data_IF_624847761662
#
_entry.id   IF_624847761662
#
_cell.length_a   1.000
_cell.length_b   1.000
_cell.length_c   1.000
_cell.angle_alpha   90.00
_cell.angle_beta   90.00
_cell.angle_gamma   90.00
#
_symmetry.space_group_name_H-M   'P 1'
#
loop_
_entity.id
_entity.type
_entity.pdbx_description
1 polymer ?
#
# COMPACT_ATOMS: atom_id res chain seq x y z
N UNK A 1 62.50 20.20 -64.06
CA UNK A 1 61.15 20.60 -65.25
C UNK A 1 60.20 19.50 -63.71
N UNK A 2 59.35 20.09 -63.69
CA UNK A 2 58.17 19.33 -62.63
C UNK A 2 56.77 19.36 -63.46
N UNK A 3 56.01 18.07 -63.63
CA UNK A 3 54.69 18.11 -64.04
C UNK A 3 53.95 17.66 -62.98
N UNK A 4 53.03 19.01 -63.44
CA UNK A 4 51.64 18.78 -62.46
C UNK A 4 50.76 17.67 -62.23
N UNK A 5 50.25 17.15 -61.36
CA UNK A 5 49.54 15.85 -60.81
C UNK A 5 48.50 16.69 -60.81
N UNK A 6 47.31 16.46 -61.55
CA UNK A 6 45.44 17.17 -60.75
C UNK A 6 45.45 15.95 -60.54
N UNK A 7 44.59 15.92 -59.17
CA UNK A 7 43.63 14.90 -58.32
C UNK A 7 42.37 15.26 -58.75
N UNK A 8 41.65 14.38 -59.21
CA UNK A 8 40.20 14.47 -59.02
C UNK A 8 39.53 14.21 -58.03
N UNK A 9 38.02 15.23 -58.03
CA UNK A 9 37.85 15.05 -56.76
C UNK A 9 36.97 13.59 -56.40
N UNK A 10 37.16 13.58 -55.13
CA UNK A 10 36.13 12.42 -54.54
C UNK A 10 34.99 12.99 -54.24
N UNK A 11 34.09 12.43 -55.27
CA UNK A 11 32.58 12.78 -54.03
C UNK A 11 32.17 11.53 -52.92
N UNK A 12 32.40 12.85 -51.65
CA UNK A 12 32.23 11.84 -50.40
C UNK A 12 30.57 11.43 -49.92
N UNK A 13 30.33 10.61 -50.33
CA UNK A 13 29.22 9.50 -50.30
C UNK A 13 28.85 9.47 -48.60
N UNK A 14 28.07 10.99 -48.10
CA UNK A 14 27.35 10.70 -46.60
C UNK A 14 26.78 9.48 -46.60
N UNK A 15 26.90 8.36 -46.04
CA UNK A 15 25.71 7.35 -45.33
C UNK A 15 25.30 8.23 -44.40
N UNK A 16 23.91 8.09 -44.65
CA UNK A 16 22.96 8.76 -43.05
C UNK A 16 22.71 7.35 -43.13
N UNK A 17 23.39 6.60 -41.71
CA UNK A 17 22.99 6.16 -40.80
C UNK A 17 21.60 6.37 -40.21
N UNK A 18 20.73 5.92 -40.51
CA UNK A 18 19.45 5.98 -39.58
C UNK A 18 19.28 5.17 -38.76
N UNK A 19 19.76 5.48 -37.56
CA UNK A 19 19.75 4.92 -36.31
C UNK A 19 18.70 4.49 -35.79
N UNK A 20 17.81 3.46 -35.91
CA UNK A 20 17.13 3.20 -34.78
C UNK A 20 16.57 3.85 -33.78
N UNK A 21 16.46 5.00 -33.54
CA UNK A 21 15.96 5.79 -32.32
C UNK A 21 14.91 5.27 -32.06
N UNK A 22 14.52 3.77 -30.61
CA UNK A 22 13.59 3.37 -30.72
C UNK A 22 13.36 5.21 -29.64
N UNK A 23 12.06 5.82 -30.25
CA UNK A 23 11.27 7.22 -29.26
C UNK A 23 10.41 5.87 -27.97
N UNK A 24 11.11 6.14 -26.92
CA UNK A 24 10.70 5.71 -26.06
C UNK A 24 9.80 7.34 -25.45
N UNK A 25 8.91 7.01 -26.39
CA UNK A 25 7.57 8.29 -26.18
C UNK A 25 6.99 8.36 -24.40
N UNK A 26 8.22 9.34 -24.00
CA UNK A 26 7.18 9.77 -22.49
C UNK A 26 5.58 9.30 -22.60
N UNK A 27 4.70 9.04 -21.86
CA UNK A 27 3.40 8.90 -22.50
C UNK A 27 3.07 10.79 -22.51
N UNK A 28 2.11 10.50 -23.58
CA UNK A 28 1.59 12.06 -23.07
C UNK A 28 1.14 12.53 -22.22
N UNK A 29 1.11 13.40 -21.29
CA UNK A 29 0.27 13.90 -20.73
C UNK A 29 -1.21 14.87 -21.05
N UNK A 30 -2.14 14.10 -20.90
CA UNK A 30 -3.49 14.56 -21.32
C UNK A 30 -3.44 15.87 -20.35
N UNK A 31 -4.42 17.01 -21.15
CA UNK A 31 -4.87 17.75 -20.95
C UNK A 31 -6.32 17.48 -19.76
N UNK A 32 -5.88 18.36 -18.16
CA UNK A 32 -6.78 18.14 -17.52
C UNK A 32 -8.22 18.07 -17.81
N UNK A 33 -8.44 18.30 -18.89
CA UNK A 33 -10.19 18.20 -19.20
C UNK A 33 -10.40 16.91 -19.97
N UNK A 34 -9.48 16.18 -20.63
CA UNK A 34 -9.20 14.95 -21.28
C UNK A 34 -8.79 14.03 -20.05
N UNK A 35 -8.07 14.25 -19.43
CA UNK A 35 -7.56 13.48 -18.12
C UNK A 35 -9.09 13.15 -17.17
N UNK A 36 -9.93 14.00 -17.13
CA UNK A 36 -11.33 13.78 -16.12
C UNK A 36 -12.25 13.12 -17.01
N UNK A 37 -11.89 13.56 -18.63
CA UNK A 37 -12.96 12.54 -18.95
C UNK A 37 -13.06 11.33 -19.49
N UNK A 38 -11.70 11.18 -19.64
CA UNK A 38 -10.56 9.62 -19.25
C UNK A 38 -10.83 8.77 -17.96
N UNK A 39 -11.27 9.74 -16.65
CA UNK A 39 -11.49 9.11 -15.45
C UNK A 39 -12.58 8.26 -15.59
N UNK A 40 -13.77 9.43 -15.91
CA UNK A 40 -15.17 8.62 -15.87
C UNK A 40 -15.50 7.87 -16.86
N UNK A 41 -14.51 7.60 -18.15
CA UNK A 41 -15.25 6.47 -18.84
C UNK A 41 -14.70 5.36 -18.51
N UNK A 42 -13.54 5.15 -17.51
CA UNK A 42 -12.98 3.74 -16.63
C UNK A 42 -14.29 2.82 -16.22
N UNK A 43 -15.18 3.46 -15.62
CA UNK A 43 -16.84 2.24 -15.19
C UNK A 43 -17.21 2.58 -16.21
N UNK A 44 -17.10 2.62 -17.50
CA UNK A 44 -18.42 2.29 -18.91
C UNK A 44 -17.23 0.74 -19.44
N UNK A 45 -15.72 1.63 -19.49
CA UNK A 45 -14.42 0.49 -19.75
C UNK A 45 -14.09 -0.87 -19.20
N UNK A 46 -13.97 -0.70 -17.94
CA UNK A 46 -13.45 -1.79 -16.83
C UNK A 46 -13.68 -3.05 -17.43
N UNK A 47 -15.18 -3.28 -17.39
CA UNK A 47 -15.35 -4.80 -18.10
C UNK A 47 -15.48 -5.82 -16.51
N UNK A 48 -15.22 -4.82 -15.16
CA UNK A 48 -15.17 -5.82 -13.88
C UNK A 48 -17.02 -6.13 -13.68
N UNK A 49 -17.48 -7.32 -13.65
CA UNK A 49 -18.17 -7.75 -13.43
C UNK A 49 -18.53 -8.07 -11.42
N UNK A 50 -19.95 -7.69 -10.90
CA UNK A 50 -20.22 -8.21 -9.33
C UNK A 50 -19.19 -6.84 -9.15
N UNK A 51 -19.00 -5.52 -9.18
CA UNK A 51 -18.18 -4.65 -8.87
C UNK A 51 -19.31 -3.28 -8.89
N UNK A 52 -19.13 -2.23 -7.69
CA UNK A 52 -19.70 -1.35 -7.81
C UNK A 52 -18.18 -0.55 -7.88
N UNK A 53 -18.27 0.62 -9.16
CA UNK A 53 -17.21 1.76 -9.36
C UNK A 53 -17.64 2.74 -9.18
N UNK A 54 -16.87 4.04 -8.85
CA UNK A 54 -16.95 5.25 -8.77
C UNK A 54 -15.61 5.56 -9.08
N UNK A 55 -16.02 6.67 -9.88
CA UNK A 55 -14.22 7.73 -9.90
C UNK A 55 -14.97 9.15 -9.96
N UNK A 56 -13.31 9.70 -9.48
CA UNK A 56 -13.18 11.05 -8.70
C UNK A 56 -11.89 11.99 -9.48
N UNK A 57 -11.75 13.22 -10.06
CA UNK A 57 -10.66 13.19 -11.08
C UNK A 57 -10.34 14.26 -9.88
N UNK A 58 -8.73 14.11 -9.43
CA UNK A 58 -8.25 15.20 -8.55
C UNK A 58 -7.38 15.88 -9.34
N UNK A 59 -7.81 17.72 -9.50
CA UNK A 59 -6.69 18.40 -10.71
C UNK A 59 -4.69 18.42 -10.03
N UNK A 60 -4.08 18.30 -11.20
CA UNK A 60 -2.77 18.70 -10.54
C UNK A 60 -2.69 19.86 -9.66
N UNK A 61 -1.82 19.78 -8.44
CA UNK A 61 -1.09 20.86 -7.97
C UNK A 61 -2.56 20.99 -6.64
N UNK A 62 -3.18 19.91 -6.52
CA UNK A 62 -3.47 19.59 -4.76
C UNK A 62 -2.72 19.34 -3.95
N UNK A 63 -2.76 19.95 -2.49
CA UNK A 63 -2.27 19.57 -1.63
C UNK A 63 -2.19 18.26 -1.34
N UNK A 64 -1.17 17.42 -1.04
CA UNK A 64 -1.00 16.29 0.08
C UNK A 64 -1.94 16.43 1.24
N UNK A 65 -2.95 15.70 1.46
CA UNK A 65 -3.35 15.67 2.65
C UNK A 65 -2.25 15.52 3.94
N UNK A 66 -2.39 16.00 5.42
CA UNK A 66 -1.16 15.74 6.37
C UNK A 66 -0.04 16.23 6.18
N UNK A 67 0.32 16.70 5.21
CA UNK A 67 1.83 17.35 5.17
C UNK A 67 2.02 18.89 5.45
N UNK A 68 2.82 18.91 6.06
CA UNK A 68 3.17 20.13 6.97
C UNK A 68 4.65 21.12 5.57
N UNK A 69 4.70 20.30 4.84
CA UNK A 69 6.19 20.86 4.36
C UNK A 69 5.24 21.64 2.48
N UNK A 70 5.50 22.80 2.49
CA UNK A 70 5.46 23.82 1.40
C UNK A 70 6.07 22.82 -0.35
N UNK A 71 5.23 22.47 -1.20
CA UNK A 71 5.84 22.25 -2.15
C UNK A 71 5.30 20.29 -2.28
N UNK A 72 4.63 19.63 -1.85
CA UNK A 72 4.27 18.31 -1.51
C UNK A 72 2.97 18.17 -2.43
N UNK A 73 2.72 18.29 -3.58
CA UNK A 73 1.82 18.81 -4.47
C UNK A 73 1.25 17.06 -5.03
N UNK A 74 0.07 17.01 -5.68
CA UNK A 74 -0.02 15.77 -6.16
C UNK A 74 -0.31 16.12 -7.33
N UNK A 75 0.00 15.03 -8.50
CA UNK A 75 -0.34 14.93 -9.90
C UNK A 75 -1.85 15.24 -10.43
N UNK A 76 -2.00 15.30 -11.28
CA UNK A 76 -3.61 15.33 -12.02
C UNK A 76 -3.87 13.45 -11.78
N UNK A 77 -4.95 13.15 -11.20
CA UNK A 77 -4.95 11.98 -10.96
C UNK A 77 -6.39 11.09 -10.94
N UNK A 78 -6.71 9.81 -11.87
CA UNK A 78 -7.71 9.52 -11.42
C UNK A 78 -8.74 8.58 -9.96
N UNK A 79 -9.14 9.20 -9.23
CA UNK A 79 -9.63 8.07 -8.19
C UNK A 79 -10.40 7.22 -8.33
N UNK A 80 -10.04 6.09 -7.93
CA UNK A 80 -11.39 4.77 -8.73
C UNK A 80 -11.33 4.49 -7.09
N UNK A 81 -12.64 4.40 -6.77
CA UNK A 81 -12.85 3.40 -5.55
C UNK A 81 -14.20 2.34 -5.94
N UNK A 82 -14.09 1.30 -5.53
CA UNK A 82 -14.81 -0.14 -5.94
C UNK A 82 -14.80 -0.89 -4.47
N UNK A 83 -16.33 -1.53 -5.00
CA UNK A 83 -16.84 -2.70 -3.96
C UNK A 83 -16.88 -4.10 -4.56
N UNK A 84 -15.86 -4.72 -4.70
CA UNK A 84 -16.30 -6.27 -5.30
C UNK A 84 -17.50 -7.26 -4.11
N UNK A 85 -17.78 -8.05 -5.12
CA UNK A 85 -18.55 -9.32 -4.79
C UNK A 85 -19.42 -9.06 -3.42
N UNK A 86 -20.04 -7.60 -3.98
CA UNK A 86 -21.12 -7.79 -2.54
C UNK A 86 -22.42 -8.71 -1.94
N UNK A 87 -22.38 -8.63 -0.78
CA UNK A 87 -22.95 -9.85 -0.33
C UNK A 87 -23.61 -9.60 1.25
N UNK A 88 -24.59 -10.32 2.04
CA UNK A 88 -24.40 -10.67 2.84
C UNK A 88 -24.26 -11.77 3.50
N UNK A 89 -23.70 -11.62 4.93
CA UNK A 89 -22.57 -12.90 5.62
C UNK A 89 -23.95 -13.65 6.43
N UNK A 90 -23.48 -14.78 7.18
CA UNK A 90 -23.96 -15.39 8.17
C UNK A 90 -24.39 -14.67 9.02
N UNK A 91 -23.83 -13.22 9.74
CA UNK A 91 -24.39 -12.73 10.59
C UNK A 91 -25.00 -11.70 10.40
N UNK A 92 -25.30 -11.59 9.18
CA UNK A 92 -26.74 -10.67 8.70
C UNK A 92 -25.92 -9.41 8.74
N UNK A 93 -24.60 -9.46 8.12
CA UNK A 93 -23.90 -8.15 8.13
C UNK A 93 -23.64 -8.20 6.50
N UNK A 94 -23.24 -6.68 5.78
CA UNK A 94 -23.05 -6.36 4.23
C UNK A 94 -21.93 -6.87 4.52
N UNK A 95 -21.01 -7.34 3.54
CA UNK A 95 -19.70 -7.44 3.11
C UNK A 95 -19.38 -7.10 1.52
N UNK A 96 -18.17 -6.80 1.20
CA UNK A 96 -17.72 -6.67 0.24
C UNK A 96 -16.43 -6.49 -0.11
N UNK A 97 -15.41 -6.38 -0.87
CA UNK A 97 -14.20 -6.12 -1.39
C UNK A 97 -13.64 -5.03 -1.66
N UNK A 98 -13.97 -3.98 -0.86
CA UNK A 98 -13.44 -2.50 -1.40
C UNK A 98 -11.75 -2.26 -1.50
N UNK A 99 -11.78 -1.50 -2.37
CA UNK A 99 -10.38 -0.89 -2.73
C UNK A 99 -10.44 0.49 -3.20
N UNK A 100 -9.06 1.23 -2.85
CA UNK A 100 -9.10 2.78 -3.56
C UNK A 100 -8.00 2.46 -4.25
N UNK A 101 -7.94 2.96 -5.92
CA UNK A 101 -6.70 3.07 -6.85
C UNK A 101 -6.89 4.32 -7.29
N UNK A 102 -5.73 4.88 -7.19
CA UNK A 102 -5.21 6.27 -7.73
C UNK A 102 -4.49 6.10 -9.24
N UNK A 103 -4.45 6.75 -10.13
CA UNK A 103 -4.00 6.66 -11.57
C UNK A 103 -3.32 8.02 -11.86
N UNK A 104 -2.25 8.12 -11.70
CA UNK A 104 -1.36 9.63 -12.08
C UNK A 104 -1.75 9.91 -13.33
N UNK A 105 -2.05 11.18 -13.99
CA UNK A 105 -1.85 11.20 -15.66
C UNK A 105 -0.32 11.34 -16.24
N UNK A 106 0.88 11.78 -15.23
CA UNK A 106 2.15 11.22 -15.46
C UNK A 106 2.52 9.98 -15.22
N UNK A 107 1.90 8.51 -15.55
CA UNK A 107 1.86 6.96 -15.02
C UNK A 107 3.36 7.17 -15.76
N UNK A 108 4.38 6.31 -15.11
CA UNK A 108 5.58 6.15 -15.28
C UNK A 108 6.12 5.02 -15.43
N UNK A 109 4.66 3.67 -15.72
CA UNK A 109 4.72 2.46 -15.96
C UNK A 109 4.68 1.76 -14.65
N UNK A 110 4.83 2.45 -13.63
CA UNK A 110 4.82 1.01 -12.55
C UNK A 110 3.23 1.07 -11.52
N UNK A 111 3.23 0.08 -11.21
CA UNK A 111 1.94 -0.19 -9.79
C UNK A 111 2.85 -0.39 -8.65
N UNK A 112 2.18 0.38 -7.59
CA UNK A 112 2.21 -0.59 -6.33
C UNK A 112 1.20 -0.62 -5.50
N UNK A 113 0.60 -2.08 -5.17
CA UNK A 113 0.05 -1.96 -4.23
C UNK A 113 0.44 -1.62 -2.67
N UNK A 114 -0.26 -1.20 -1.91
CA UNK A 114 0.28 -0.55 -0.55
C UNK A 114 -0.76 -1.78 0.38
N UNK A 115 0.48 -2.19 0.96
CA UNK A 115 -0.34 -3.07 1.92
C UNK A 115 -1.14 -2.64 2.87
N UNK A 116 -2.14 -3.16 3.85
CA UNK A 116 -2.52 -2.70 4.90
C UNK A 116 -2.30 -2.22 6.48
N UNK A 117 -3.13 -2.95 7.59
CA UNK A 117 -2.51 -3.12 8.51
C UNK A 117 -3.36 -3.53 10.18
N UNK A 118 -3.31 -4.38 11.02
CA UNK A 118 -4.15 -4.33 11.69
C UNK A 118 -5.07 -5.77 11.40
N UNK A 119 -6.50 -5.47 11.49
CA UNK A 119 -7.40 -6.54 11.03
C UNK A 119 -7.65 -5.59 9.67
N UNK A 120 -7.62 -4.82 9.03
CA UNK A 120 -7.41 -4.12 7.58
C UNK A 120 -9.19 -3.20 8.06
N UNK A 121 -9.91 -3.60 7.43
CA UNK A 121 -11.46 -3.19 7.30
C UNK A 121 -11.49 -1.36 7.13
N UNK A 122 -10.17 -0.54 6.70
CA UNK A 122 -10.49 0.57 5.90
C UNK A 122 -9.77 0.77 5.06
N UNK A 123 -10.15 1.41 4.12
CA UNK A 123 -9.30 1.81 2.70
C UNK A 123 -7.85 2.91 3.28
N UNK A 124 -6.73 2.84 2.63
CA UNK A 124 -5.74 3.68 3.18
C UNK A 124 -5.88 4.60 2.01
N UNK A 125 -5.58 5.66 1.97
CA UNK A 125 -5.51 7.07 1.07
C UNK A 125 -4.08 6.68 0.83
N UNK A 126 -4.48 6.54 -0.72
CA UNK A 126 -3.03 6.18 -1.59
C UNK A 126 -2.70 7.19 -2.20
N UNK A 127 -3.07 8.68 -1.85
CA UNK A 127 -1.91 10.09 -1.95
C UNK A 127 -0.69 9.90 -0.68
N UNK A 128 -0.75 8.86 0.00
CA UNK A 128 0.03 9.03 1.31
C UNK A 128 1.33 7.85 1.05
N UNK A 129 2.42 7.97 1.34
CA UNK A 129 3.50 7.30 1.65
C UNK A 129 3.51 5.95 2.51
N UNK A 130 3.89 4.94 1.95
CA UNK A 130 3.63 3.49 2.53
C UNK A 130 4.49 3.54 3.84
N UNK A 131 4.06 2.78 5.13
CA UNK A 131 4.33 2.88 6.18
C UNK A 131 6.30 2.43 6.08
N UNK A 132 6.84 2.04 4.87
CA UNK A 132 8.11 1.48 4.55
C UNK A 132 8.91 2.31 3.57
N UNK A 133 8.16 2.92 2.90
CA UNK A 133 8.54 3.96 1.57
C UNK A 133 8.54 5.10 2.33
N UNK A 134 8.76 5.58 3.57
CA UNK A 134 8.83 6.80 3.80
C UNK A 134 9.21 7.67 3.10
N UNK A 135 8.61 8.69 2.16
CA UNK A 135 9.51 9.69 1.46
C UNK A 135 8.57 10.83 1.15
N UNK A 136 9.41 12.05 0.73
CA UNK A 136 8.67 13.03 -0.35
C UNK A 136 9.78 12.54 -1.92
N UNK A 137 8.50 12.76 -2.99
CA UNK A 137 6.95 12.94 -3.12
C UNK A 137 6.60 11.37 -2.49
N UNK A 138 5.52 11.01 -2.58
CA UNK A 138 4.25 9.95 -2.43
C UNK A 138 4.73 9.34 -3.50
N UNK A 139 4.26 7.76 -3.70
CA UNK A 139 4.27 7.16 -4.83
C UNK A 139 3.77 7.67 -5.66
N UNK A 140 2.27 7.78 -5.01
CA UNK A 140 1.44 9.05 -6.71
C UNK A 140 2.08 10.25 -6.89
N UNK A 141 2.78 10.95 -6.11
CA UNK A 141 3.68 11.68 -6.99
C UNK A 141 4.86 11.71 -7.71
N UNK A 142 5.39 10.38 -7.30
CA UNK A 142 6.35 9.51 -8.56
C UNK A 142 5.85 8.94 -9.53
N UNK A 143 4.35 9.35 -9.83
CA UNK A 143 4.16 8.78 -11.15
C UNK A 143 3.34 7.63 -10.67
N UNK A 144 3.80 6.26 -9.67
CA UNK A 144 2.85 4.95 -9.40
C UNK A 144 0.99 5.32 -9.65
N UNK A 145 0.76 4.23 -10.28
CA UNK A 145 -0.36 4.11 -9.99
C UNK A 145 -0.36 3.32 -8.41
N UNK A 146 -1.29 3.56 -7.81
CA UNK A 146 -1.08 3.03 -6.81
C UNK A 146 -2.95 2.72 -6.02
N UNK A 147 -2.47 0.85 -5.39
CA UNK A 147 -4.59 1.01 -5.16
C UNK A 147 -3.90 0.40 -3.28
N UNK A 148 -4.92 0.17 -2.49
CA UNK A 148 -5.26 -0.38 -1.34
C UNK A 148 -6.65 -0.80 -0.90
N UNK A 149 -6.45 -1.87 -0.42
CA UNK A 149 -8.09 -2.82 0.03
C UNK A 149 -8.15 -2.39 1.67
N UNK A 150 -9.84 -2.84 1.62
CA UNK A 150 -10.39 -3.08 3.21
C UNK A 150 -9.85 -4.37 3.75
N UNK A 151 -9.40 -5.18 2.87
CA UNK A 151 -9.47 -7.02 3.31
C UNK A 151 -10.66 -7.34 3.17
N UNK A 152 -11.33 -7.03 2.90
CA UNK A 152 -13.29 -7.46 2.10
C UNK A 152 -14.10 -7.44 3.41
N UNK A 153 -13.86 -6.38 4.08
CA UNK A 153 -14.79 -5.89 5.52
C UNK A 153 -14.47 -4.76 5.28
N UNK A 154 -15.27 -4.20 6.43
CA UNK A 154 -15.81 -2.45 6.90
C UNK A 154 -15.55 -2.58 8.56
N UNK A 155 -14.43 -2.05 9.17
CA UNK A 155 -14.11 -1.34 10.39
C UNK A 155 -13.19 -2.51 10.82
N UNK A 156 -12.39 -1.89 11.94
CA UNK A 156 -11.10 -2.37 12.99
C UNK A 156 -11.36 -3.94 13.63
N UNK A 157 -12.06 -3.73 13.84
CA UNK A 157 -13.00 -5.40 14.96
C UNK A 157 -12.99 -6.42 13.91
N UNK A 158 -12.19 -7.00 14.57
CA UNK A 158 -11.91 -8.59 14.91
C UNK A 158 -13.62 -9.25 14.19
N UNK A 159 -14.94 -8.38 13.96
CA UNK A 159 -15.73 -9.75 14.37
C UNK A 159 -16.47 -10.05 12.90
N UNK A 160 -15.87 -9.87 12.33
CA UNK A 160 -15.99 -10.16 10.94
C UNK A 160 -15.91 -11.84 10.64
N UNK A 161 -14.20 -12.30 11.38
CA UNK A 161 -14.50 -13.50 11.92
C UNK A 161 -15.66 -14.08 11.89
N UNK A 162 -16.67 -14.06 12.63
CA UNK A 162 -17.32 -14.72 12.63
C UNK A 162 -18.19 -15.09 10.89
N UNK A 163 -17.93 -14.57 10.23
CA UNK A 163 -18.39 -15.19 8.62
C UNK A 163 -17.25 -15.84 7.90
N UNK A 164 -17.54 -17.27 7.70
CA UNK A 164 -16.57 -17.79 6.70
C UNK A 164 -15.63 -17.16 5.68
N UNK A 165 -16.55 -16.84 4.86
CA UNK A 165 -16.10 -16.06 3.32
C UNK A 165 -15.32 -14.60 4.00
N UNK A 166 -15.77 -14.09 4.76
CA UNK A 166 -14.92 -12.76 5.22
C UNK A 166 -13.79 -13.23 5.86
N UNK A 167 -13.24 -14.24 6.66
CA UNK A 167 -11.89 -14.48 7.28
C UNK A 167 -11.39 -14.93 5.75
N UNK A 168 -11.64 -15.59 4.83
CA UNK A 168 -11.32 -15.78 3.00
C UNK A 168 -10.77 -14.41 2.76
N UNK A 169 -11.65 -13.61 2.52
CA UNK A 169 -11.22 -12.46 2.01
C UNK A 169 -10.20 -11.62 2.85
N UNK A 170 -10.24 -11.85 4.23
CA UNK A 170 -9.58 -11.03 4.99
C UNK A 170 -7.55 -12.10 4.63
N UNK A 171 -8.19 -13.60 4.48
CA UNK A 171 -6.80 -14.41 4.62
C UNK A 171 -6.23 -14.48 3.30
N UNK A 172 -6.83 -14.18 2.04
CA UNK A 172 -5.64 -13.81 0.51
C UNK A 172 -6.81 -13.43 -0.30
N UNK A 173 -8.19 -13.82 -0.28
CA UNK A 173 -9.24 -13.32 -1.53
C UNK A 173 -9.08 -12.02 -2.27
N UNK A 174 -9.59 -11.23 -1.16
CA UNK A 174 -9.37 -9.93 -1.18
C UNK A 174 -8.37 -9.06 -1.60
N UNK A 175 -7.37 -10.16 -1.46
CA UNK A 175 -5.46 -9.05 -1.96
C UNK A 175 -5.53 -9.86 -3.67
N UNK A 176 -5.81 -10.77 -3.77
CA UNK A 176 -5.82 -11.51 -5.00
C UNK A 176 -6.74 -10.39 -5.93
N UNK A 177 -8.71 -10.12 -5.77
CA UNK A 177 -8.60 -9.70 -6.47
C UNK A 177 -8.84 -8.31 -6.95
N UNK A 178 -8.52 -7.40 -5.44
CA UNK A 178 -7.91 -6.37 -5.90
C UNK A 178 -6.56 -6.24 -6.60
N UNK A 179 -5.68 -6.79 -6.53
CA UNK A 179 -4.20 -6.96 -7.54
C UNK A 179 -5.07 -6.97 -8.99
N UNK A 180 -5.86 -8.10 -9.31
CA UNK A 180 -6.45 -8.39 -10.23
C UNK A 180 -7.22 -7.02 -11.22
N UNK A 181 -8.07 -6.66 -10.55
CA UNK A 181 -8.64 -5.37 -10.63
C UNK A 181 -8.34 -4.31 -11.17
N UNK A 182 -7.38 -4.24 -10.19
CA UNK A 182 -6.14 -2.81 -10.27
C UNK A 182 -5.57 -2.85 -11.87
N UNK A 183 -4.79 -3.98 -12.26
CA UNK A 183 -3.81 -4.45 -13.03
C UNK A 183 -4.42 -4.23 -14.41
N UNK A 184 -6.31 -4.34 -14.48
CA UNK A 184 -7.44 -4.43 -15.09
C UNK A 184 -7.73 -2.92 -15.41
N UNK A 185 -7.96 -2.08 -14.53
CA UNK A 185 -8.18 -0.77 -14.44
C UNK A 185 -7.08 0.26 -15.12
N UNK A 186 -5.90 -0.08 -14.49
CA UNK A 186 -4.71 0.28 -15.05
C UNK A 186 -4.67 0.29 -16.88
N UNK A 187 -4.98 -0.78 -17.18
CA UNK A 187 -4.66 -1.22 -18.22
C UNK A 187 -5.98 -1.16 -19.49
N UNK A 188 -6.79 -0.35 -18.70
CA UNK A 188 -8.21 0.64 -19.01
C UNK A 188 -8.05 1.98 -19.58
N UNK A 189 -6.92 2.32 -18.38
CA UNK A 189 -6.58 3.76 -18.78
C UNK A 189 -5.69 4.28 -19.23
N UNK A 190 -4.56 3.24 -19.39
CA UNK A 190 -3.01 3.67 -20.02
C UNK A 190 -3.10 2.95 -21.33
N UNK A 191 -4.30 2.16 -21.81
CA UNK A 191 -4.07 0.96 -23.02
C UNK A 191 -3.19 0.09 -23.00
N UNK A 192 -1.66 -0.17 -21.77
CA UNK A 192 -0.95 -0.62 -21.98
C UNK A 192 -1.36 -1.52 -20.19
N UNK A 193 -0.36 -2.65 -19.94
CA UNK A 193 -0.31 -3.22 -18.56
C UNK A 193 0.74 -2.14 -17.97
N UNK A 194 1.33 -2.64 -16.51
CA UNK A 194 2.14 -2.10 -15.93
C UNK A 194 3.59 -2.86 -16.35
N UNK A 195 4.63 -2.11 -16.83
CA UNK A 195 6.00 -2.28 -16.87
C UNK A 195 6.73 -3.49 -15.27
N UNK A 196 6.02 -2.73 -14.58
CA UNK A 196 6.55 -3.55 -13.01
C UNK A 196 5.67 -3.27 -12.12
N UNK A 197 5.46 -4.12 -10.87
CA UNK A 197 4.06 -4.28 -10.07
C UNK A 197 4.59 -4.49 -9.01
N UNK A 198 5.23 -3.44 -8.10
CA UNK A 198 5.03 -3.88 -6.80
C UNK A 198 4.47 -3.83 -5.56
N UNK A 199 4.83 -4.36 -4.09
CA UNK A 199 3.93 -4.44 -3.32
C UNK A 199 4.71 -3.76 -2.15
N UNK A 200 4.36 -3.28 -0.56
CA UNK A 200 5.09 -2.65 0.55
C UNK A 200 3.92 -2.91 0.92
N UNK A 201 3.99 -3.21 2.00
CA UNK A 201 3.09 -3.55 3.21
C UNK A 201 4.34 -3.73 4.61
N UNK A 202 3.86 -3.71 6.32
CA UNK A 202 4.12 -3.55 7.46
C UNK A 202 3.31 -4.15 8.19
N UNK A 203 3.56 -4.88 9.25
CA UNK A 203 2.47 -5.61 9.91
C UNK A 203 1.64 -6.67 9.62
N UNK A 204 0.09 -6.65 9.57
CA UNK A 204 -0.43 -7.12 8.78
C UNK A 204 -0.48 -6.55 7.40
N UNK A 205 0.09 -5.94 6.66
CA UNK A 205 0.72 -5.76 5.33
C UNK A 205 1.37 -6.40 5.46
N UNK A 206 2.54 -7.01 6.44
CA UNK A 206 3.71 -7.61 6.00
C UNK A 206 3.40 -9.39 5.87
N UNK A 207 2.46 -9.30 6.59
CA UNK A 207 1.71 -10.88 6.61
C UNK A 207 0.97 -10.74 5.22
N UNK A 208 0.42 -9.87 4.08
CA UNK A 208 -0.35 -9.60 3.74
C UNK A 208 0.85 -9.92 1.58
N UNK A 209 1.96 -9.43 2.17
CA UNK A 209 3.11 -8.99 1.39
C UNK A 209 3.77 -11.09 0.97
N UNK A 210 4.09 -11.75 2.60
CA UNK A 210 4.50 -13.37 2.83
C UNK A 210 3.00 -13.94 1.92
N UNK A 211 2.11 -13.40 1.84
CA UNK A 211 1.03 -14.33 1.21
C UNK A 211 1.29 -14.11 -0.10
N UNK A 212 1.41 -12.85 -0.68
CA UNK A 212 1.72 -12.76 -2.06
C UNK A 212 3.04 -13.54 -2.34
N UNK A 213 3.61 -13.47 -1.86
CA UNK A 213 4.89 -13.99 -2.79
C UNK A 213 5.12 -15.66 -2.08
N UNK A 214 4.18 -16.11 -1.86
CA UNK A 214 4.00 -17.56 -1.71
C UNK A 214 2.65 -18.48 -2.33
N UNK A 215 2.09 -17.76 -2.27
CA UNK A 215 0.41 -17.62 -3.09
C UNK A 215 0.19 -17.35 -4.53
N UNK A 216 0.80 -15.91 -4.82
CA UNK A 216 0.84 -15.46 -5.99
C UNK A 216 1.83 -14.85 -6.53
N UNK A 217 3.27 -15.48 -6.52
CA UNK A 217 4.68 -15.52 -6.90
C UNK A 217 4.55 -14.21 -8.08
N UNK A 218 3.36 -14.70 -9.09
CA UNK A 218 3.89 -13.98 -10.26
C UNK A 218 3.17 -12.77 -10.38
N UNK A 219 2.46 -12.49 -9.33
CA UNK A 219 1.62 -10.58 -9.36
C UNK A 219 2.87 -9.49 -9.37
N UNK A 220 3.71 -10.03 -8.35
CA UNK A 220 4.54 -8.92 -8.70
C UNK A 220 6.18 -8.83 -8.44
N UNK A 221 6.73 -7.52 -9.41
CA UNK A 221 8.46 -7.58 -9.62
C UNK A 221 9.23 -7.75 -8.24
N UNK A 222 8.39 -6.66 -7.56
CA UNK A 222 9.44 -7.02 -5.72
C UNK A 222 8.46 -6.51 -5.11
N UNK A 223 8.46 -7.62 -3.89
CA UNK A 223 7.66 -7.33 -2.42
C UNK A 223 8.61 -6.91 -1.21
N UNK A 224 8.17 -6.03 -0.73
CA UNK A 224 8.66 -5.38 0.64
C UNK A 224 7.49 -6.10 1.43
N UNK A 225 8.22 -6.96 2.70
CA UNK A 225 7.13 -7.49 3.60
C UNK A 225 8.21 -7.22 4.71
N UNK A 226 7.55 -6.03 5.82
CA UNK A 226 8.06 -5.30 6.63
C UNK A 226 7.49 -5.67 7.89
N UNK A 227 8.38 -6.56 9.03
CA UNK A 227 7.78 -6.80 10.30
C UNK A 227 6.60 -7.68 9.93
N UNK A 228 6.84 -8.77 9.16
CA UNK A 228 5.16 -9.71 8.86
C UNK A 228 4.52 -10.32 10.36
N UNK A 229 3.45 -10.18 10.22
CA UNK A 229 2.77 -10.94 11.55
C UNK A 229 2.46 -11.95 11.10
N UNK A 230 3.41 -12.96 11.12
CA UNK A 230 2.99 -14.54 10.64
C UNK A 230 2.31 -15.30 11.73
N UNK A 231 2.58 -15.01 13.12
CA UNK A 231 1.83 -16.25 14.05
C UNK A 231 1.10 -15.51 14.68
N UNK A 232 -0.23 -14.65 14.01
CA UNK A 232 -1.33 -14.57 14.47
C UNK A 232 -2.07 -15.21 15.26
N UNK A 233 -2.58 -16.29 14.96
CA UNK A 233 -3.08 -17.05 15.94
C UNK A 233 -2.42 -17.85 16.92
N UNK A 234 -1.56 -17.99 17.31
CA UNK A 234 -0.81 -19.05 18.04
C UNK A 234 -0.11 -17.91 18.84
N UNK A 235 0.41 -16.94 18.12
CA UNK A 235 1.74 -15.85 18.89
C UNK A 235 0.33 -15.10 19.16
N UNK A 236 0.35 -13.89 18.75
CA UNK A 236 -0.13 -12.59 19.17
C UNK A 236 -1.53 -12.48 19.63
N UNK A 237 -2.40 -13.74 19.29
CA UNK A 237 -3.68 -14.02 20.01
C UNK A 237 -3.97 -14.44 21.32
N UNK A 238 -3.18 -15.26 21.75
CA UNK A 238 -2.03 -16.09 22.98
C UNK A 238 -1.87 -15.03 23.74
N UNK A 239 -0.48 -14.25 23.27
CA UNK A 239 -0.41 -13.22 23.79
C UNK A 239 -1.43 -11.87 24.20
N UNK A 240 -1.79 -11.74 23.50
CA UNK A 240 -3.30 -10.83 23.71
C UNK A 240 -4.32 -11.23 24.61
N UNK A 241 -4.88 -12.49 24.60
CA UNK A 241 -5.55 -13.33 26.18
C UNK A 241 -5.23 -12.91 27.20
N UNK A 242 -3.67 -13.43 27.18
CA UNK A 242 -2.60 -13.75 28.43
C UNK A 242 -3.02 -12.33 29.31
N UNK A 243 -2.20 -11.32 28.33
CA UNK A 243 -2.22 -10.18 29.14
C UNK A 243 -3.67 -9.48 29.27
N UNK A 244 -4.78 -9.82 28.89
CA UNK A 244 -5.92 -9.55 29.31
C UNK A 244 -6.86 -10.04 30.21
N UNK A 245 -6.02 -11.29 30.20
CA UNK A 245 -6.17 -12.14 31.60
C UNK A 245 -5.75 -11.30 32.86
N UNK A 246 -4.47 -11.44 32.82
CA UNK A 246 -3.81 -10.68 33.82
C UNK A 246 -4.16 -9.19 34.17
N UNK A 247 -4.42 -8.56 33.16
CA UNK A 247 -4.85 -7.14 33.58
C UNK A 247 -6.12 -7.07 34.22
N UNK A 248 -7.06 -8.16 33.68
CA UNK A 248 -8.54 -8.25 34.23
C UNK A 248 -8.18 -8.43 36.02
N UNK A 249 -7.15 -9.21 36.18
CA UNK A 249 -7.17 -9.83 37.38
C UNK A 249 -6.69 -8.66 38.61
N UNK A 250 -6.01 -7.52 38.12
CA UNK A 250 -5.35 -6.32 38.82
C UNK A 250 -6.64 -5.22 38.52
N UNK A 251 -7.25 -5.00 37.72
CA UNK A 251 -8.16 -3.80 37.01
C UNK A 251 -9.03 -3.54 38.29
N UNK A 252 -9.52 -1.84 38.76
CA UNK A 252 -10.46 -2.54 39.42
C UNK A 252 -11.71 -2.36 38.52
N UNK A 253 -12.94 -1.89 39.28
CA UNK A 253 -13.74 -2.12 38.83
C UNK A 253 -14.76 -1.29 38.85
N UNK A 254 -15.47 -0.89 37.90
CA UNK A 254 -16.64 0.64 37.35
C UNK A 254 -17.99 0.35 38.68
N UNK A 255 -19.06 0.86 38.44
CA UNK A 255 -20.29 0.75 39.29
C UNK A 255 -20.80 -0.39 39.06
N UNK A 256 -21.01 -0.54 37.65
CA UNK A 256 -21.54 -1.51 36.96
C UNK A 256 -20.57 -3.36 37.61
N UNK A 257 -19.30 -3.35 37.99
CA UNK A 257 -18.96 -4.43 37.93
C UNK A 257 -17.84 -4.41 37.04
N UNK A 258 -18.14 -4.25 35.85
CA UNK A 258 -17.01 -4.06 34.39
C UNK A 258 -15.52 -3.82 34.96
N UNK A 259 -14.21 -4.71 34.62
CA UNK A 259 -13.35 -4.09 34.61
C UNK A 259 -12.56 -3.04 34.26
N UNK A 260 -11.96 -2.06 34.88
CA UNK A 260 -11.31 -1.18 34.17
C UNK A 260 -9.98 -0.91 33.78
N UNK A 261 -9.66 -1.92 32.43
CA UNK A 261 -8.46 -2.38 31.60
C UNK A 261 -7.51 -1.23 31.69
N UNK A 262 -7.78 -0.03 31.76
CA UNK A 262 -6.83 1.16 31.61
C UNK A 262 -6.29 1.64 32.53
N UNK A 263 -6.98 1.22 33.96
CA UNK A 263 -6.63 1.40 35.61
C UNK A 263 -6.18 0.47 35.78
N UNK A 264 -5.46 -0.57 35.23
CA UNK A 264 -4.74 -1.55 35.78
C UNK A 264 -2.98 -1.42 36.34
N UNK A 265 -2.71 -0.10 35.50
CA UNK A 265 -1.27 0.46 35.78
C UNK A 265 -1.64 1.61 36.16
N UNK A 266 -0.85 2.41 37.06
CA UNK A 266 -0.81 3.35 36.99
C UNK A 266 0.22 4.09 36.22
N UNK A 267 0.88 5.42 35.88
CA UNK A 267 1.97 5.79 35.27
C UNK A 267 3.22 5.65 36.12
N UNK A 268 3.26 5.52 37.54
CA UNK A 268 3.72 5.37 38.58
C UNK A 268 4.33 3.63 38.37
N UNK A 269 3.51 3.08 38.08
CA UNK A 269 3.51 1.47 38.41
C UNK A 269 4.46 1.27 36.88
N UNK A 270 4.26 1.91 35.77
CA UNK A 270 4.69 1.79 34.44
C UNK A 270 6.45 2.27 34.50
N UNK A 271 6.42 3.68 35.29
CA UNK A 271 8.25 3.89 35.24
C UNK A 271 8.16 3.31 36.19
N UNK A 272 8.16 2.47 37.17
CA UNK A 272 9.02 2.01 37.90
C UNK A 272 9.40 0.16 37.31
N UNK A 273 8.68 0.17 36.28
CA UNK A 273 8.85 -1.09 35.54
C UNK A 273 9.68 -0.71 34.78
N UNK A 274 9.96 0.55 34.58
CA UNK A 274 10.63 1.10 33.00
C UNK A 274 12.28 1.13 33.14
N UNK A 275 12.05 1.92 34.72
CA UNK A 275 13.07 1.93 35.32
C UNK A 275 13.86 1.02 36.42
N UNK A 276 13.57 -0.13 36.22
CA UNK A 276 14.28 -1.57 36.52
C UNK A 276 14.41 -2.15 35.48
N UNK A 277 14.06 -1.96 34.21
CA UNK A 277 14.36 -2.77 32.72
C UNK A 277 16.02 -1.90 32.62
N UNK A 278 15.49 -0.66 32.59
CA UNK A 278 16.74 0.28 31.91
C UNK A 278 18.15 -0.09 33.03
N UNK A 279 17.95 0.18 34.44
CA UNK A 279 18.87 -0.26 35.21
C UNK A 279 19.62 -1.63 35.24
N UNK A 280 18.73 -2.60 34.58
CA UNK A 280 18.98 -4.01 34.45
C UNK A 280 19.58 -4.41 33.12
N UNK A 281 19.11 -4.12 32.08
CA UNK A 281 19.11 -4.26 30.58
C UNK A 281 19.63 -3.75 29.58
N UNK A 282 20.55 -1.85 29.84
CA UNK A 282 20.81 -0.78 29.13
C UNK A 282 22.18 -1.00 28.88
N UNK A 283 22.58 -1.57 29.74
CA UNK A 283 24.43 -2.00 29.52
C UNK A 283 24.63 -2.99 28.83
N UNK A 284 23.36 -4.38 28.26
CA UNK A 284 23.70 -4.99 28.20
C UNK A 284 24.46 -4.93 26.60
N UNK A 285 24.26 -4.03 26.11
CA UNK A 285 23.99 -4.06 24.32
C UNK A 285 25.66 -3.05 24.43
N UNK A 286 25.97 -2.92 25.21
CA UNK A 286 27.35 -1.72 25.27
C UNK A 286 27.54 -0.33 25.05
N UNK A 287 26.33 0.23 25.53
CA UNK A 287 25.65 1.31 25.55
C UNK A 287 25.18 1.93 26.62
N UNK A 288 24.97 2.38 27.54
CA UNK A 288 23.98 3.07 28.66
C UNK A 288 23.94 4.54 27.87
N UNK A 289 22.49 4.40 27.26
CA UNK A 289 21.70 5.28 26.69
C UNK A 289 20.18 5.38 27.34
N UNK A 290 19.58 4.47 28.30
CA UNK A 290 17.92 4.30 28.84
C UNK A 290 17.30 3.56 27.81
N UNK A 291 18.41 3.06 26.54
CA UNK A 291 17.57 2.48 25.67
C UNK A 291 17.89 0.49 25.60
N UNK A 292 17.42 -0.17 26.12
CA UNK A 292 17.47 -1.61 26.25
C UNK A 292 17.26 -2.24 25.17
N UNK A 293 18.54 -2.34 24.00
CA UNK A 293 18.39 -2.96 23.05
C UNK A 293 18.77 -5.04 22.98
N UNK A 294 19.18 -5.01 23.45
CA UNK A 294 19.85 -6.39 23.67
C UNK A 294 18.40 -7.17 24.83
N UNK A 295 17.82 -7.83 24.51
CA UNK A 295 16.39 -8.75 24.24
C UNK A 295 16.89 -9.93 24.82
N UNK A 296 18.38 -10.42 24.76
CA UNK A 296 18.54 -11.69 24.89
C UNK A 296 19.68 -11.74 25.99
N UNK A 297 19.65 -10.82 26.82
CA UNK A 297 20.72 -10.90 27.64
C UNK A 297 20.31 -11.26 28.92
#
# INVERSE_FOLDING_TARGET
>A
MNPRITTPASALLLAMLAGCGGSDGAPAVLDAKASEAACTDIISKSGLSATTLTTSYVPAGTKRPGTLTTGDFLPGHCVVTGAMNPRTGVDGKPYAIGFQLSLPDNWNGRFLYLGGGGNDGTLRDTSLSSSISGGTPSPLGQGFAVVSTDAGHTGTSASFGADPQARIDHAYNSYDKTAVASKSLISTRYGRKPDYSYFSGCSGGGRQGMMFSQRFPDYFDGITAGAPAMRVSSGATVAAMWNTIQFNAIAPQDASGNRILSKAFSNSDLRLVANAVNATCDAADGVVDDLAQNVNA
#
